data_IF_426638128797
#
_entry.id   IF_426638128797
#
_cell.length_a   1.000
_cell.length_b   1.000
_cell.length_c   1.000
_cell.angle_alpha   90.00
_cell.angle_beta   90.00
_cell.angle_gamma   90.00
#
_symmetry.space_group_name_H-M   'P 1'
#
loop_
_entity.id
_entity.type
_entity.pdbx_description
1 polymer ?
#
# COMPACT_ATOMS: atom_id res chain seq x y z
N UNK A 1 19.22 4.68 -11.68
CA UNK A 1 18.95 3.50 -10.73
C UNK A 1 17.58 2.82 -10.92
N UNK A 2 17.53 1.49 -10.90
CA UNK A 2 16.37 0.46 -11.15
C UNK A 2 16.21 -0.18 -10.06
N UNK A 3 15.13 -0.52 -9.39
CA UNK A 3 14.43 -1.23 -8.82
C UNK A 3 13.75 -2.42 -8.90
N UNK A 4 13.28 -3.73 -8.69
CA UNK A 4 12.69 -4.57 -8.82
C UNK A 4 12.09 -4.65 -7.26
N UNK A 5 10.74 -4.99 -7.34
CA UNK A 5 10.07 -5.59 -5.97
C UNK A 5 9.01 -6.08 -6.95
N UNK A 6 9.21 -7.86 -6.28
CA UNK A 6 8.88 -9.11 -6.46
C UNK A 6 8.11 -9.81 -4.89
N UNK A 7 7.02 -9.64 -5.10
CA UNK A 7 6.29 -10.34 -3.55
C UNK A 7 5.62 -11.08 -3.96
N UNK A 8 6.44 -12.34 -3.64
CA UNK A 8 5.90 -13.54 -3.69
C UNK A 8 4.72 -13.76 -2.67
N UNK A 9 3.76 -14.24 -3.45
CA UNK A 9 2.20 -14.94 -3.30
C UNK A 9 2.02 -16.20 -4.04
N UNK A 10 2.01 -17.25 -3.24
CA UNK A 10 1.31 -18.50 -4.00
C UNK A 10 2.02 -19.25 -5.35
N UNK A 11 3.25 -18.56 -5.52
CA UNK A 11 3.82 -19.30 -7.05
C UNK A 11 3.52 -18.34 -7.80
N UNK A 12 3.08 -17.21 -7.78
CA UNK A 12 2.92 -15.67 -8.81
C UNK A 12 3.59 -15.18 -8.09
N UNK A 13 4.84 -14.73 -9.76
CA UNK A 13 5.64 -13.60 -9.21
C UNK A 13 5.63 -12.11 -9.66
N UNK A 14 4.59 -11.74 -9.40
CA UNK A 14 4.45 -10.20 -10.39
C UNK A 14 5.39 -9.16 -9.79
N UNK A 15 6.37 -8.34 -10.92
CA UNK A 15 7.44 -7.72 -10.92
C UNK A 15 7.07 -6.38 -10.98
N UNK A 16 7.22 -5.68 -10.37
CA UNK A 16 7.39 -4.10 -10.26
C UNK A 16 8.57 -3.55 -10.55
N UNK A 17 9.18 -3.18 -11.87
CA UNK A 17 10.43 -2.37 -12.29
C UNK A 17 9.88 -1.07 -11.99
N UNK A 18 10.45 -0.44 -11.41
CA UNK A 18 10.94 0.90 -10.87
C UNK A 18 11.85 1.44 -11.37
N UNK A 19 12.41 2.86 -12.50
CA UNK A 19 13.05 2.92 -13.26
C UNK A 19 13.25 4.78 -13.19
N UNK A 20 14.25 4.79 -12.86
CA UNK A 20 14.29 6.22 -12.11
C UNK A 20 15.21 7.06 -13.55
N UNK A 21 15.56 6.55 -14.33
CA UNK A 21 16.35 7.04 -15.06
C UNK A 21 15.62 7.06 -16.41
N UNK A 22 14.39 6.51 -16.71
CA UNK A 22 13.28 6.59 -17.60
C UNK A 22 12.27 7.09 -17.20
N UNK A 23 11.64 7.75 -15.71
CA UNK A 23 10.68 7.69 -15.07
C UNK A 23 9.68 7.06 -15.47
N UNK A 24 9.61 6.08 -15.71
CA UNK A 24 8.80 4.77 -15.86
C UNK A 24 8.68 3.72 -15.23
N UNK A 25 7.40 3.32 -14.27
CA UNK A 25 7.54 1.73 -13.86
C UNK A 25 6.17 0.96 -14.40
N UNK A 26 7.08 -0.11 -14.69
CA UNK A 26 6.47 -0.86 -15.33
C UNK A 26 5.98 -2.06 -14.60
N UNK A 27 5.00 -2.01 -14.20
CA UNK A 27 3.55 -3.41 -13.36
C UNK A 27 3.85 -4.20 -14.68
N UNK A 28 4.35 -5.62 -14.21
CA UNK A 28 4.57 -6.76 -14.98
C UNK A 28 3.68 -8.10 -14.29
N UNK A 29 2.34 -8.47 -14.59
CA UNK A 29 1.51 -9.39 -14.48
C UNK A 29 1.71 -10.71 -15.37
N UNK A 30 2.17 -11.48 -14.59
CA UNK A 30 2.07 -13.03 -14.77
C UNK A 30 0.69 -14.08 -14.96
N UNK A 31 0.24 -14.24 -15.84
CA UNK A 31 -0.85 -15.11 -15.83
C UNK A 31 0.03 -16.69 -15.86
N UNK A 32 -0.09 -17.48 -14.61
CA UNK A 32 0.73 -18.69 -14.52
C UNK A 32 -0.50 -19.99 -15.33
N UNK A 33 -1.44 -19.53 -15.31
CA UNK A 33 -2.73 -20.34 -16.61
C UNK A 33 -2.36 -20.20 -18.02
N UNK A 34 -2.35 -18.55 -18.10
CA UNK A 34 -2.09 -18.57 -19.77
C UNK A 34 -0.22 -18.87 -20.01
N UNK A 35 0.34 -18.85 -19.30
CA UNK A 35 2.14 -18.89 -19.69
C UNK A 35 2.13 -20.85 -20.00
N UNK A 36 1.20 -21.56 -18.97
CA UNK A 36 1.19 -23.01 -19.16
C UNK A 36 0.15 -23.42 -19.92
N UNK A 37 -1.09 -22.96 -20.40
CA UNK A 37 -2.18 -23.44 -21.37
C UNK A 37 -1.28 -22.96 -23.38
N UNK A 38 -0.92 -21.68 -22.92
CA UNK A 38 -0.34 -21.20 -24.21
C UNK A 38 0.99 -21.49 -24.98
N UNK A 39 1.89 -22.00 -23.97
CA UNK A 39 3.05 -22.27 -23.85
C UNK A 39 3.96 -21.02 -24.15
N UNK A 40 3.74 -19.97 -24.31
CA UNK A 40 3.64 -18.78 -25.26
C UNK A 40 4.58 -17.67 -24.17
N UNK A 41 5.90 -17.84 -24.66
CA UNK A 41 6.76 -16.03 -23.93
C UNK A 41 5.75 -14.89 -23.97
N UNK A 42 4.44 -15.20 -24.63
CA UNK A 42 3.65 -13.62 -24.69
C UNK A 42 2.54 -13.34 -23.77
N UNK A 43 2.29 -14.50 -22.51
CA UNK A 43 1.61 -14.12 -21.56
C UNK A 43 1.84 -12.36 -20.45
N UNK A 44 3.09 -11.76 -21.33
CA UNK A 44 3.30 -10.55 -19.85
C UNK A 44 2.51 -9.28 -20.22
N UNK A 45 1.58 -9.45 -19.51
CA UNK A 45 0.36 -8.04 -19.71
C UNK A 45 1.48 -7.05 -18.77
N UNK A 46 2.03 -6.03 -19.51
CA UNK A 46 2.85 -5.00 -18.39
C UNK A 46 2.19 -3.57 -18.61
N UNK A 47 1.96 -3.00 -17.69
CA UNK A 47 1.09 -1.83 -17.68
C UNK A 47 2.09 -0.84 -17.31
N UNK A 48 2.48 -0.19 -18.20
CA UNK A 48 3.48 1.17 -18.20
C UNK A 48 2.87 2.23 -17.69
N UNK A 49 3.52 2.52 -16.39
CA UNK A 49 2.82 4.26 -15.91
C UNK A 49 4.05 5.28 -15.28
N UNK A 50 3.90 6.60 -15.94
CA UNK A 50 5.15 7.50 -15.37
C UNK A 50 5.36 7.70 -13.75
N UNK A 51 6.24 7.64 -13.40
CA UNK A 51 6.78 7.96 -12.11
C UNK A 51 6.20 9.05 -11.02
N UNK A 52 6.07 10.10 -12.30
CA UNK A 52 5.62 11.04 -11.70
C UNK A 52 3.66 10.92 -10.84
N UNK A 53 3.45 10.35 -12.10
CA UNK A 53 1.57 10.09 -12.23
C UNK A 53 1.50 8.94 -10.46
N UNK A 54 2.63 9.01 -9.41
CA UNK A 54 2.55 7.89 -8.63
C UNK A 54 2.42 9.06 -7.56
N UNK A 55 1.30 9.27 -6.76
CA UNK A 55 0.99 10.12 -5.59
C UNK A 55 1.53 9.44 -4.29
N UNK A 56 0.79 8.31 -4.10
CA UNK A 56 1.16 7.80 -2.55
C UNK A 56 0.97 6.36 -2.78
N UNK A 57 1.58 5.62 -1.95
CA UNK A 57 1.96 3.90 -1.50
C UNK A 57 0.47 3.49 -0.33
N UNK A 58 -0.09 3.10 -0.74
CA UNK A 58 -0.95 2.32 0.70
C UNK A 58 -0.65 1.33 0.81
N UNK A 59 -1.28 0.67 2.17
CA UNK A 59 -1.71 -1.05 2.83
C UNK A 59 -2.78 -0.97 2.71
N UNK A 60 -3.57 -1.66 1.84
CA UNK A 60 -5.26 -2.15 2.24
C UNK A 60 -4.58 -3.63 2.58
N UNK A 61 -6.17 -3.93 3.37
CA UNK A 61 -6.52 -5.14 3.92
C UNK A 61 -7.44 -5.95 3.36
N UNK A 62 -7.16 -7.04 2.81
CA UNK A 62 -7.87 -7.87 2.09
C UNK A 62 -8.75 -9.14 2.95
N UNK A 63 -9.82 -9.56 3.03
CA UNK A 63 -10.46 -10.38 3.68
C UNK A 63 -10.02 -12.04 2.44
N UNK A 64 -9.05 -12.54 2.39
CA UNK A 64 -8.77 -13.86 1.95
C UNK A 64 -9.78 -14.90 2.43
N UNK A 65 -10.42 -15.28 1.29
CA UNK A 65 -11.08 -16.73 1.54
C UNK A 65 -10.76 -17.75 2.60
N UNK A 66 -11.27 -18.17 3.03
CA UNK A 66 -10.56 -19.45 4.01
C UNK A 66 -9.01 -19.16 4.91
N UNK A 67 -8.47 -18.10 4.69
CA UNK A 67 -6.89 -17.67 4.81
C UNK A 67 -6.51 -16.60 5.88
N UNK A 68 -8.02 -15.60 5.79
CA UNK A 68 -8.37 -14.76 7.14
C UNK A 68 -8.23 -13.36 6.35
N UNK A 69 -6.88 -12.78 7.10
CA UNK A 69 -6.80 -11.38 6.64
C UNK A 69 -5.36 -11.40 6.01
N UNK A 70 -5.20 -10.99 4.93
CA UNK A 70 -4.14 -10.16 4.00
C UNK A 70 -3.44 -9.08 3.55
N UNK A 71 -2.96 -8.39 3.36
CA UNK A 71 -2.50 -7.21 2.65
C UNK A 71 -1.53 -7.45 1.24
N UNK A 72 -2.51 -5.87 0.52
CA UNK A 72 -2.08 -5.50 -0.43
C UNK A 72 -1.26 -4.06 -0.31
N UNK A 73 -0.04 -4.00 -0.96
CA UNK A 73 0.51 -2.60 -1.56
C UNK A 73 -0.49 -2.05 -2.57
N UNK A 74 -0.66 -1.15 -2.49
CA UNK A 74 -1.43 -0.46 -3.66
C UNK A 74 -0.46 1.19 -4.24
N UNK A 75 -0.20 1.17 -5.47
CA UNK A 75 -0.05 2.73 -5.60
C UNK A 75 -1.24 3.17 -6.35
N UNK A 76 -1.22 4.33 -5.61
CA UNK A 76 -2.30 5.94 -6.18
C UNK A 76 -1.40 6.58 -7.09
N UNK A 77 -2.45 6.71 -7.98
CA UNK A 77 -1.88 7.56 -9.49
C UNK A 77 -2.56 8.74 -8.98
N UNK A 78 -2.16 10.31 -9.40
CA UNK A 78 -2.75 11.61 -9.64
C UNK A 78 -4.04 11.57 -10.33
N UNK A 79 -3.58 10.59 -11.20
CA UNK A 79 -5.18 10.23 -12.15
C UNK A 79 -6.45 9.79 -11.18
N UNK A 80 -6.46 9.65 -10.19
CA UNK A 80 -7.45 8.91 -9.19
C UNK A 80 -7.61 7.12 -8.85
N UNK A 81 -6.71 6.66 -10.21
CA UNK A 81 -6.52 5.43 -9.81
C UNK A 81 -5.67 4.54 -8.80
N UNK A 82 -5.98 3.36 -8.63
CA UNK A 82 -5.26 2.31 -7.94
C UNK A 82 -5.13 1.31 -8.50
N UNK A 83 -3.40 1.21 -8.19
CA UNK A 83 -3.29 -0.23 -8.86
C UNK A 83 -2.04 -0.93 -7.83
N UNK A 84 -3.00 -2.45 -7.76
CA UNK A 84 -2.32 -3.10 -6.36
C UNK A 84 -0.81 -3.63 -7.06
N UNK A 85 0.18 -3.33 -6.44
CA UNK A 85 1.24 -4.28 -6.70
C UNK A 85 1.43 -5.61 -6.75
N UNK A 86 0.50 -6.43 -5.86
CA UNK A 86 0.33 -8.07 -6.46
C UNK A 86 -1.49 -8.20 -6.50
N UNK A 87 -1.56 -9.53 -7.77
CA UNK A 87 -2.69 -9.94 -7.88
C UNK A 87 -3.78 -10.33 -6.59
N UNK A 88 -2.88 -11.05 -5.59
CA UNK A 88 -3.18 -11.76 -4.47
C UNK A 88 -3.02 -11.12 -3.25
N UNK A 89 -3.35 -10.99 -2.16
CA UNK A 89 -2.95 -10.54 -0.61
C UNK A 89 -1.85 -11.36 0.00
N UNK A 90 -1.02 -10.31 0.28
CA UNK A 90 0.28 -11.10 0.96
C UNK A 90 -0.38 -11.33 2.10
N UNK A 91 -0.44 -12.86 2.50
CA UNK A 91 -0.49 -13.62 4.04
C UNK A 91 0.30 -13.26 4.51
N UNK A 92 0.74 -12.80 5.99
CA UNK A 92 1.61 -12.55 7.18
C UNK A 92 1.39 -11.01 7.93
N UNK A 93 2.50 -10.90 8.39
CA UNK A 93 2.62 -9.52 9.62
C UNK A 93 2.44 -8.31 8.69
N UNK A 94 1.43 -7.46 8.87
CA UNK A 94 1.16 -6.04 8.48
C UNK A 94 2.41 -5.26 8.20
N UNK A 95 3.37 -5.20 9.09
CA UNK A 95 4.23 -5.07 9.65
C UNK A 95 5.64 -4.85 8.23
N UNK A 96 5.01 -6.43 7.92
CA UNK A 96 6.49 -6.75 6.36
C UNK A 96 6.31 -5.72 5.32
N UNK A 97 4.61 -5.89 5.17
CA UNK A 97 4.45 -5.24 4.08
C UNK A 97 4.15 -4.02 4.24
N UNK A 98 3.79 -2.98 5.36
CA UNK A 98 4.25 -1.42 5.93
C UNK A 98 5.80 -1.16 5.45
N UNK A 99 7.21 -2.04 5.89
CA UNK A 99 8.09 -1.92 5.84
C UNK A 99 8.63 -1.72 4.32
N UNK A 100 7.68 -2.32 3.16
CA UNK A 100 8.04 -2.45 1.95
C UNK A 100 6.97 -1.32 0.91
N UNK A 101 6.30 -0.76 2.00
CA UNK A 101 5.66 0.35 1.27
C UNK A 101 6.62 1.59 1.63
N UNK A 102 6.93 1.79 3.06
CA UNK A 102 8.14 2.91 2.99
C UNK A 102 9.09 2.42 2.44
N UNK A 103 9.84 1.82 1.96
CA UNK A 103 10.94 1.31 1.30
C UNK A 103 10.77 1.95 -0.21
N UNK A 104 9.27 1.81 -0.91
CA UNK A 104 8.77 2.05 -1.75
C UNK A 104 9.00 3.88 -1.98
N UNK A 105 8.02 3.98 -1.03
CA UNK A 105 7.92 5.60 -0.25
C UNK A 105 9.14 6.36 -0.59
N UNK A 106 10.11 6.14 -0.18
CA UNK A 106 11.44 6.39 -0.12
C UNK A 106 12.58 6.46 -1.28
N UNK A 107 11.70 5.16 -1.77
CA UNK A 107 12.98 5.43 -2.98
C UNK A 107 11.90 6.19 -4.08
N UNK A 108 10.80 6.51 -4.10
CA UNK A 108 10.35 7.62 -5.40
C UNK A 108 10.31 8.82 -4.57
N UNK A 109 10.78 8.88 -3.11
CA UNK A 109 11.23 10.49 -2.81
C UNK A 109 9.14 10.87 -2.45
N UNK A 110 8.54 10.79 -2.23
CA UNK A 110 7.18 11.13 -2.41
C UNK A 110 6.78 11.64 -0.79
N UNK A 111 7.34 11.59 0.10
CA UNK A 111 7.60 12.41 1.42
C UNK A 111 8.02 13.22 1.32
N UNK A 112 8.62 14.29 -0.02
CA UNK A 112 9.06 15.38 -0.08
C UNK A 112 7.43 16.32 -0.15
N UNK A 113 6.51 15.78 -0.47
CA UNK A 113 5.34 16.48 -0.70
C UNK A 113 3.81 16.37 -0.03
N UNK A 114 4.52 15.77 1.29
CA UNK A 114 3.85 15.43 2.53
C UNK A 114 4.17 16.15 3.97
N UNK A 115 5.17 17.00 3.75
CA UNK A 115 5.62 18.11 4.95
C UNK A 115 4.76 19.40 5.14
N UNK A 116 3.34 18.81 4.91
CA UNK A 116 2.55 20.08 5.42
C UNK A 116 1.11 19.62 6.12
N UNK A 117 0.85 18.65 6.56
CA UNK A 117 -0.05 18.51 7.62
C UNK A 117 0.22 18.06 8.47
N UNK A 118 1.46 19.37 9.16
CA UNK A 118 1.05 20.04 10.45
C UNK A 118 -0.29 20.44 10.58
N UNK A 119 -1.16 19.71 11.44
CA UNK A 119 -2.62 20.10 11.76
C UNK A 119 -2.13 19.73 13.40
N UNK A 120 -1.70 20.61 13.93
CA UNK A 120 -1.60 20.94 15.92
C UNK A 120 -3.16 20.81 15.72
N UNK A 121 -3.53 19.92 16.30
CA UNK A 121 -4.80 19.89 17.91
C UNK A 121 -4.02 18.98 18.76
N UNK A 122 -3.28 19.15 19.72
CA UNK A 122 -2.92 19.11 20.66
C UNK A 122 -3.85 19.81 21.61
N UNK A 123 -5.13 19.73 21.67
CA UNK A 123 -5.66 20.87 22.88
C UNK A 123 -5.57 19.49 24.51
N UNK A 124 -4.47 20.49 24.70
CA UNK A 124 -4.62 20.08 26.07
C UNK A 124 -5.87 21.23 26.66
N UNK A 125 -6.46 20.81 27.59
CA UNK A 125 -7.19 20.99 28.55
C UNK A 125 -6.91 21.15 29.98
N UNK A 126 -6.31 21.46 30.75
CA UNK A 126 -5.75 21.55 32.22
C UNK A 126 -6.93 21.72 33.11
N UNK A 127 -7.37 21.06 33.93
CA UNK A 127 -7.32 21.29 35.30
C UNK A 127 -9.04 22.37 35.71
N UNK A 128 -9.23 21.64 37.05
CA UNK A 128 -10.00 22.47 38.13
C UNK A 128 -11.23 21.72 38.09
N UNK A 129 -12.29 21.58 39.64
CA UNK A 129 -12.21 20.90 40.56
C UNK A 129 -13.22 20.86 41.21
N UNK A 130 -13.57 20.00 42.15
CA UNK A 130 -14.41 20.10 43.80
C UNK A 130 -15.75 19.06 43.26
N UNK A 131 -15.40 17.74 43.83
CA UNK A 131 -16.40 17.37 45.20
C UNK A 131 -18.12 17.12 44.73
N UNK A 132 -18.47 16.45 45.20
CA UNK A 132 -19.88 15.35 45.59
C UNK A 132 -20.38 16.38 46.57
N UNK A 133 -21.74 16.00 46.65
CA UNK A 133 -22.89 14.59 47.21
C UNK A 133 -23.58 14.33 46.77
N UNK A 134 -24.25 13.56 46.72
CA UNK A 134 -25.19 12.37 47.05
C UNK A 134 -26.63 13.24 47.63
N UNK A 135 -27.85 12.87 47.07
CA UNK A 135 -28.68 12.85 48.05
C UNK A 135 -29.84 11.84 47.80
N UNK A 136 -30.08 11.04 48.07
CA UNK A 136 -31.21 10.00 47.89
C UNK A 136 -32.60 10.62 49.28
N UNK A 137 -33.75 11.36 48.18
CA UNK A 137 -35.34 11.11 49.00
C UNK A 137 -36.66 10.99 47.91
N UNK A 138 -37.37 10.65 48.01
CA UNK A 138 -38.81 10.24 47.25
C UNK A 138 -39.72 11.33 46.74
N UNK A 139 -40.10 10.76 45.62
CA UNK A 139 -41.64 10.91 45.84
C UNK A 139 -41.97 9.64 44.27
#
# INVERSE_FOLDING_TARGET
MRVRVGLRCCGKEPEAIFDKDKGKVFLKTFNLYKKILTLSRAGQEQVAASLHEIRDVNVEEEKVRYFGKGYLVVLRFVTGFSHPLTQSAVMGCRSDVEAVAKLITGFLELNKVENHQDLSQSSETDASDADEPKDEYEQ
#
